data_IF_915152002535
#
_entry.id   IF_915152002535
#
_cell.length_a   1.000
_cell.length_b   1.000
_cell.length_c   1.000
_cell.angle_alpha   90.00
_cell.angle_beta   90.00
_cell.angle_gamma   90.00
#
_symmetry.space_group_name_H-M   'P 1'
#
loop_
_entity.id
_entity.type
_entity.pdbx_description
1 polymer ?
#
# COMPACT_ATOMS: atom_id res chain seq x y z
N UNK A 1 27.52 9.34 -3.51
CA UNK A 1 26.25 9.80 -3.87
C UNK A 1 26.62 8.85 -5.37
N UNK A 2 27.08 8.87 -6.86
CA UNK A 2 27.01 7.75 -7.66
C UNK A 2 26.83 6.53 -7.47
N UNK A 3 27.61 6.21 -6.51
CA UNK A 3 27.78 4.56 -6.16
C UNK A 3 26.53 4.35 -5.33
N UNK A 4 25.73 5.37 -4.65
CA UNK A 4 25.17 4.84 -3.99
C UNK A 4 23.47 4.46 -4.83
N UNK A 5 23.40 5.20 -5.79
CA UNK A 5 22.52 5.46 -6.84
C UNK A 5 22.46 4.26 -7.49
N UNK A 6 23.81 3.65 -8.24
CA UNK A 6 23.53 2.29 -8.83
C UNK A 6 23.58 1.31 -7.89
N UNK A 7 23.84 1.42 -6.39
CA UNK A 7 23.71 0.40 -5.74
C UNK A 7 22.19 -0.19 -5.57
N UNK A 8 21.70 1.06 -5.07
CA UNK A 8 20.25 1.19 -5.10
C UNK A 8 19.73 0.77 -6.36
N UNK A 9 19.96 1.15 -7.61
CA UNK A 9 19.20 0.69 -8.93
C UNK A 9 19.43 -0.91 -9.07
N UNK A 10 20.88 -1.44 -9.03
CA UNK A 10 20.77 -3.02 -8.76
C UNK A 10 20.18 -3.66 -7.76
N UNK A 11 19.73 -3.39 -6.79
CA UNK A 11 18.59 -3.73 -5.82
C UNK A 11 17.47 -3.75 -6.34
N UNK A 12 16.99 -2.45 -6.84
CA UNK A 12 15.47 -2.39 -7.30
C UNK A 12 15.57 -3.68 -9.03
N UNK A 13 16.55 -3.81 -9.99
CA UNK A 13 16.25 -4.66 -10.59
C UNK A 13 16.51 -5.64 -10.24
N UNK A 14 17.34 -6.57 -9.03
CA UNK A 14 17.49 -7.36 -8.36
C UNK A 14 16.46 -8.08 -8.15
N UNK A 15 15.36 -7.27 -7.25
CA UNK A 15 13.79 -7.80 -6.49
C UNK A 15 13.25 -7.07 -7.90
N UNK A 16 12.90 -6.87 -8.63
CA UNK A 16 12.09 -6.95 -9.82
C UNK A 16 12.26 -8.53 -10.72
N UNK A 17 13.94 -8.66 -10.30
CA UNK A 17 13.93 -10.12 -11.09
C UNK A 17 13.45 -11.46 -10.44
N UNK A 18 13.90 -11.31 -9.18
CA UNK A 18 13.23 -12.15 -8.68
C UNK A 18 11.55 -12.28 -8.12
N UNK A 19 11.36 -11.16 -8.27
CA UNK A 19 9.36 -11.07 -8.37
C UNK A 19 8.93 -11.49 -9.41
N UNK A 20 9.66 -11.35 -10.77
CA UNK A 20 9.15 -11.88 -11.91
C UNK A 20 8.94 -13.64 -12.21
N UNK A 21 10.66 -14.00 -11.41
CA UNK A 21 10.39 -15.37 -11.42
C UNK A 21 9.54 -15.79 -10.55
N UNK A 22 9.22 -15.26 -9.79
CA UNK A 22 8.35 -15.74 -8.17
C UNK A 22 6.83 -15.87 -9.36
N UNK A 23 6.60 -14.75 -9.78
CA UNK A 23 5.04 -14.14 -10.18
C UNK A 23 4.70 -15.29 -11.74
N UNK A 24 5.87 -15.45 -12.32
CA UNK A 24 5.57 -16.34 -13.38
C UNK A 24 5.69 -17.92 -13.01
N UNK A 25 6.12 -18.41 -11.66
CA UNK A 25 6.00 -19.80 -11.24
C UNK A 25 4.99 -19.82 -10.62
N UNK A 26 3.58 -18.93 -9.85
CA UNK A 26 2.49 -19.10 -9.51
C UNK A 26 1.94 -20.06 -9.79
N UNK A 27 1.44 -20.11 -10.88
CA UNK A 27 0.89 -20.97 -11.79
C UNK A 27 1.04 -22.87 -11.48
N UNK A 28 2.48 -22.53 -11.59
CA UNK A 28 3.13 -23.92 -11.53
C UNK A 28 2.98 -24.49 -10.45
N UNK A 29 3.30 -23.60 -9.22
CA UNK A 29 2.97 -23.80 -7.49
C UNK A 29 1.86 -24.12 -7.44
N UNK A 30 0.60 -23.72 -7.70
CA UNK A 30 -0.87 -23.59 -8.08
C UNK A 30 -1.19 -25.47 -7.44
N UNK A 31 -0.68 -26.44 -8.31
CA UNK A 31 -0.76 -27.18 -8.36
C UNK A 31 -1.79 -27.78 -9.56
N UNK A 32 -1.17 -28.17 -10.49
CA UNK A 32 -1.74 -28.86 -11.49
C UNK A 32 -1.53 -28.62 -12.63
N UNK A 33 -2.08 -28.98 -13.86
CA UNK A 33 -1.16 -28.27 -15.42
C UNK A 33 -2.04 -27.01 -15.75
N UNK A 34 -1.13 -25.83 -16.35
CA UNK A 34 -1.35 -24.35 -16.54
C UNK A 34 -2.62 -24.69 -17.88
N UNK A 35 -2.55 -25.63 -18.58
CA UNK A 35 -3.18 -25.81 -19.71
C UNK A 35 -5.02 -26.26 -19.01
N UNK A 36 -4.83 -26.91 -18.29
CA UNK A 36 -5.75 -27.31 -17.79
C UNK A 36 -6.68 -26.43 -16.90
N UNK A 37 -6.04 -25.78 -15.93
CA UNK A 37 -6.50 -24.76 -15.42
C UNK A 37 -7.01 -23.46 -15.87
N UNK A 38 -6.67 -23.14 -16.90
CA UNK A 38 -7.03 -22.48 -18.05
C UNK A 38 -8.01 -22.72 -18.46
N UNK A 39 -8.45 -24.04 -19.04
CA UNK A 39 -9.57 -24.22 -19.96
C UNK A 39 -10.67 -24.64 -18.92
N UNK A 40 -10.38 -24.76 -17.47
CA UNK A 40 -11.40 -24.59 -16.81
C UNK A 40 -11.75 -23.32 -16.36
N UNK A 41 -11.12 -22.49 -16.20
CA UNK A 41 -11.29 -21.11 -16.13
C UNK A 41 -12.14 -20.52 -17.19
N UNK A 42 -12.15 -20.70 -18.34
CA UNK A 42 -13.15 -20.20 -19.52
C UNK A 42 -13.83 -21.22 -19.82
N UNK A 43 -14.51 -22.33 -19.76
CA UNK A 43 -15.34 -23.39 -20.11
C UNK A 43 -16.21 -23.61 -18.48
N UNK A 44 -16.11 -23.55 -17.34
CA UNK A 44 -16.80 -23.33 -16.52
C UNK A 44 -17.51 -25.14 -16.33
N UNK A 45 -17.19 -25.62 -16.91
CA UNK A 45 -17.28 -27.34 -17.09
C UNK A 45 -16.13 -28.78 -16.61
N UNK A 46 -16.39 -29.22 -16.03
CA UNK A 46 -15.67 -30.23 -14.95
C UNK A 46 -15.10 -31.48 -15.90
N UNK A 47 -15.82 -32.13 -17.17
CA UNK A 47 -15.35 -32.61 -18.03
C UNK A 47 -14.33 -32.04 -19.42
N UNK A 48 -13.15 -31.94 -19.13
CA UNK A 48 -12.61 -31.17 -20.28
C UNK A 48 -12.15 -32.76 -20.90
N UNK A 49 -12.07 -32.22 -22.70
CA UNK A 49 -11.48 -33.05 -23.46
C UNK A 49 -10.09 -33.25 -23.63
N UNK A 50 -9.37 -34.28 -23.10
CA UNK A 50 -7.75 -34.23 -23.55
C UNK A 50 -7.13 -33.66 -24.52
N UNK A 51 -7.65 -33.90 -25.83
CA UNK A 51 -7.50 -33.11 -27.11
C UNK A 51 -7.66 -31.76 -27.03
N UNK A 52 -8.53 -31.17 -26.19
CA UNK A 52 -8.81 -29.37 -25.86
C UNK A 52 -7.87 -29.09 -25.11
N UNK A 53 -7.46 -29.85 -23.99
CA UNK A 53 -6.45 -29.28 -23.11
C UNK A 53 -4.90 -29.21 -23.82
N UNK A 54 -4.39 -30.72 -24.31
CA UNK A 54 -3.33 -30.58 -25.35
C UNK A 54 -2.87 -29.15 -27.03
N UNK A 55 -4.21 -29.47 -27.08
CA UNK A 55 -4.31 -28.33 -28.16
C UNK A 55 -4.26 -26.70 -27.64
N UNK A 56 -4.47 -26.74 -26.55
CA UNK A 56 -4.50 -25.35 -25.82
C UNK A 56 -2.74 -25.12 -25.19
N UNK A 57 -2.29 -26.18 -25.01
CA UNK A 57 -0.91 -26.26 -24.30
C UNK A 57 -0.36 -25.62 -25.36
N UNK A 58 0.09 -26.23 -26.91
CA UNK A 58 0.60 -26.41 -28.18
C UNK A 58 0.77 -24.89 -28.26
N UNK A 59 -0.87 -24.37 -28.15
CA UNK A 59 -1.08 -22.72 -29.00
C UNK A 59 -0.17 -21.47 -27.71
N UNK A 60 -0.44 -22.17 -26.76
CA UNK A 60 -0.04 -21.33 -25.87
C UNK A 60 1.64 -21.29 -25.83
N UNK A 61 2.29 -22.33 -26.17
CA UNK A 61 3.82 -22.47 -25.98
C UNK A 61 4.03 -23.79 -24.53
N UNK A 62 3.22 -23.47 -23.78
CA UNK A 62 3.14 -24.30 -22.82
C UNK A 62 3.68 -25.96 -22.72
N UNK A 63 3.78 -26.17 -24.01
CA UNK A 63 5.16 -27.36 -23.78
C UNK A 63 6.43 -27.15 -23.94
N UNK A 64 6.80 -25.77 -24.32
CA UNK A 64 8.46 -25.07 -24.57
C UNK A 64 8.97 -25.36 -22.62
N UNK A 65 10.46 -25.15 -23.18
CA UNK A 65 11.04 -25.57 -21.75
C UNK A 65 11.01 -24.39 -20.93
N UNK A 66 10.61 -24.54 -19.45
CA UNK A 66 10.58 -23.27 -18.39
C UNK A 66 10.82 -21.75 -19.08
N UNK A 67 12.22 -22.04 -19.19
CA UNK A 67 12.98 -20.68 -19.07
C UNK A 67 12.82 -20.46 -20.55
N UNK A 68 12.39 -20.74 -21.65
CA UNK A 68 11.78 -20.26 -22.61
C UNK A 68 10.29 -19.42 -22.47
N UNK A 69 9.58 -20.18 -21.83
CA UNK A 69 8.40 -19.81 -21.25
C UNK A 69 8.08 -18.45 -20.42
N UNK A 70 9.29 -18.56 -19.44
CA UNK A 70 9.24 -17.44 -18.99
C UNK A 70 10.36 -16.07 -19.47
N UNK A 71 11.36 -16.22 -20.50
CA UNK A 71 11.63 -15.47 -21.38
C UNK A 71 10.90 -14.27 -22.32
N UNK A 72 9.74 -15.33 -22.73
CA UNK A 72 8.91 -15.41 -23.89
C UNK A 72 8.24 -14.14 -23.06
N UNK A 73 7.43 -14.44 -21.85
CA UNK A 73 6.78 -14.12 -20.87
C UNK A 73 7.06 -12.21 -20.44
N UNK A 74 8.30 -12.59 -19.73
CA UNK A 74 8.75 -11.29 -19.13
C UNK A 74 9.02 -10.19 -20.56
N UNK A 75 9.43 -10.70 -22.13
CA UNK A 75 9.58 -9.86 -22.74
C UNK A 75 8.61 -9.03 -22.84
N UNK A 76 7.00 -9.56 -23.35
CA UNK A 76 5.62 -9.34 -23.00
C UNK A 76 5.02 -8.25 -21.94
N UNK A 77 5.67 -8.66 -20.75
CA UNK A 77 5.42 -7.84 -19.46
C UNK A 77 6.12 -6.48 -19.99
N UNK A 78 7.55 -6.74 -19.88
CA UNK A 78 8.48 -5.64 -20.55
C UNK A 78 7.63 -4.62 -21.69
N UNK A 79 6.81 -5.00 -22.49
CA UNK A 79 6.11 -3.80 -23.23
C UNK A 79 4.77 -3.81 -23.10
N UNK A 80 4.13 -3.94 -21.51
CA UNK A 80 2.65 -3.66 -21.03
C UNK A 80 2.22 -4.62 -21.49
N UNK A 81 2.62 -5.78 -21.92
CA UNK A 81 1.52 -6.94 -22.51
C UNK A 81 1.45 -8.33 -21.44
N UNK A 82 0.49 -8.01 -20.37
CA UNK A 82 0.68 -8.92 -19.17
C UNK A 82 -1.27 -10.40 -19.85
N UNK A 83 -1.25 -9.80 -21.15
CA UNK A 83 -1.87 -10.97 -21.62
C UNK A 83 -2.83 -10.75 -21.14
N UNK A 84 -4.09 -11.28 -21.15
CA UNK A 84 -6.00 -11.03 -20.83
C UNK A 84 -6.43 -11.79 -19.62
N UNK A 85 -7.01 -11.47 -18.96
CA UNK A 85 -8.29 -11.19 -17.97
C UNK A 85 -8.69 -13.35 -18.69
N UNK A 86 -8.47 -14.31 -17.82
CA UNK A 86 -9.59 -15.18 -18.12
C UNK A 86 -10.93 -14.87 -17.57
N UNK A 87 -11.11 -13.98 -16.95
CA UNK A 87 -12.44 -13.88 -16.14
C UNK A 87 -13.37 -13.04 -17.22
N UNK A 88 -12.54 -11.84 -16.97
CA UNK A 88 -13.41 -10.56 -18.04
C UNK A 88 -13.14 -10.90 -19.67
N UNK A 89 -11.82 -11.44 -20.22
CA UNK A 89 -11.98 -11.47 -21.11
C UNK A 89 -10.85 -9.93 -21.85
N UNK A 90 -10.61 -8.97 -20.58
CA UNK A 90 -10.40 -7.98 -20.86
C UNK A 90 -8.58 -8.05 -21.02
N UNK A 91 -7.82 -6.51 -21.46
CA UNK A 91 -6.31 -6.83 -21.13
C UNK A 91 -5.89 -6.52 -19.85
N UNK A 92 -5.58 -7.50 -19.12
CA UNK A 92 -4.58 -7.66 -17.60
C UNK A 92 -4.42 -5.94 -17.36
N UNK A 93 -3.62 -5.17 -18.46
CA UNK A 93 -2.70 -4.15 -18.21
C UNK A 93 -3.56 -3.14 -17.65
N UNK A 94 -5.23 -2.84 -18.51
CA UNK A 94 -6.00 -2.13 -18.47
C UNK A 94 -7.12 -2.21 -16.83
N UNK A 95 -7.46 -3.40 -16.79
CA UNK A 95 -7.67 -3.21 -15.18
C UNK A 95 -7.14 -3.13 -14.17
N UNK A 96 -5.16 -3.62 -14.59
CA UNK A 96 -4.60 -3.19 -13.04
C UNK A 96 -4.31 -1.62 -12.69
N UNK A 97 -4.39 -1.07 -14.57
CA UNK A 97 -4.19 0.59 -14.01
C UNK A 97 -5.76 1.19 -13.17
N UNK A 98 -7.13 0.68 -13.73
CA UNK A 98 -7.95 1.49 -13.04
C UNK A 98 -8.07 0.87 -11.57
N UNK A 99 -8.21 -0.45 -11.42
CA UNK A 99 -8.18 -0.88 -10.18
C UNK A 99 -7.11 -0.67 -9.05
N UNK A 100 -5.97 -0.08 -9.90
CA UNK A 100 -4.67 0.75 -9.03
C UNK A 100 -4.67 2.40 -8.53
N UNK A 101 -5.46 3.15 -9.58
CA UNK A 101 -5.70 4.62 -9.25
C UNK A 101 -6.88 4.53 -8.27
N UNK A 102 -7.85 3.53 -8.51
CA UNK A 102 -9.12 3.52 -6.55
C UNK A 102 -8.11 3.07 -5.78
N UNK A 103 -7.14 2.04 -5.37
CA UNK A 103 -6.71 1.88 -4.57
C UNK A 103 -5.77 2.73 -3.85
N UNK A 104 -4.95 3.62 -4.86
CA UNK A 104 -4.02 4.69 -4.48
C UNK A 104 -5.18 5.82 -4.05
N UNK A 105 -6.04 6.21 -4.70
CA UNK A 105 -6.98 7.26 -4.14
C UNK A 105 -7.47 6.99 -3.06
N UNK A 106 -7.88 6.18 -2.55
CA UNK A 106 -7.74 5.27 -1.39
C UNK A 106 -6.99 5.47 0.03
N UNK A 107 -6.03 4.61 -0.22
CA UNK A 107 -4.95 4.93 0.61
C UNK A 107 -4.24 6.28 0.91
N UNK A 108 -4.35 7.37 -0.46
CA UNK A 108 -3.71 8.91 -0.13
C UNK A 108 -4.61 9.90 0.65
N UNK A 109 -6.04 9.10 0.20
CA UNK A 109 -7.19 9.74 1.47
C UNK A 109 -6.55 9.52 2.83
N UNK A 110 -7.11 8.45 3.09
CA UNK A 110 -6.57 7.58 4.71
C UNK A 110 -5.62 8.42 4.79
N UNK A 111 -4.34 8.14 4.34
CA UNK A 111 -2.93 8.75 4.98
C UNK A 111 -2.86 10.09 4.96
N UNK A 112 -3.61 11.06 4.21
CA UNK A 112 -3.88 12.40 4.57
C UNK A 112 -4.71 12.86 5.35
N UNK A 113 -5.89 12.00 6.20
CA UNK A 113 -7.09 12.11 6.43
C UNK A 113 -5.81 11.63 8.41
N UNK A 114 -4.98 10.52 8.29
CA UNK A 114 -4.31 10.45 9.66
C UNK A 114 -3.09 11.40 9.64
N UNK A 115 -2.56 12.00 8.57
CA UNK A 115 -1.39 12.83 8.66
C UNK A 115 -1.81 14.43 9.55
N UNK A 116 -2.91 14.27 8.71
CA UNK A 116 -4.04 15.44 9.54
C UNK A 116 -4.38 16.22 10.91
N UNK A 117 -4.80 14.92 11.10
CA UNK A 117 -4.96 14.57 12.37
C UNK A 117 -3.80 14.47 13.72
N UNK A 118 -2.91 13.13 13.18
CA UNK A 118 -2.12 12.63 13.88
C UNK A 118 -0.85 13.95 14.47
N UNK A 119 -0.39 14.76 13.47
CA UNK A 119 0.60 16.23 13.37
C UNK A 119 0.12 17.54 14.72
N UNK A 120 -0.74 17.39 14.26
CA UNK A 120 -1.51 18.50 15.93
C UNK A 120 -1.65 17.64 16.99
N UNK A 121 -2.09 16.56 17.31
CA UNK A 121 -2.54 15.76 18.05
C UNK A 121 -1.55 15.55 19.05
N UNK A 122 -0.72 14.65 18.08
CA UNK A 122 1.06 14.36 18.56
C UNK A 122 1.65 15.56 19.62
N UNK A 123 1.56 16.54 18.21
CA UNK A 123 2.43 18.01 18.71
C UNK A 123 2.02 18.08 19.96
N UNK A 124 0.38 18.71 20.26
CA UNK A 124 -0.05 18.63 21.55
C UNK A 124 0.35 18.02 22.74
N UNK A 125 -0.01 16.92 22.20
CA UNK A 125 0.16 16.06 23.39
C UNK A 125 1.88 16.04 23.91
N UNK A 126 2.94 16.04 22.66
CA UNK A 126 3.80 16.55 23.41
C UNK A 126 4.20 17.55 24.24
N UNK A 127 3.78 18.86 23.89
CA UNK A 127 3.85 20.10 24.72
C UNK A 127 3.48 19.50 26.41
N UNK A 128 2.38 18.95 26.36
CA UNK A 128 2.04 18.37 28.00
C UNK A 128 1.99 17.20 28.16
N UNK A 129 3.27 16.81 28.68
CA UNK A 129 3.48 15.25 29.05
C UNK A 129 2.25 14.92 30.19
N UNK A 130 1.87 13.86 30.22
CA UNK A 130 0.89 13.16 31.60
C UNK A 130 -0.48 14.52 31.24
N UNK A 131 -0.75 15.37 30.71
CA UNK A 131 -1.88 15.92 30.57
C UNK A 131 -3.09 15.47 29.98
N UNK A 132 -4.29 15.89 30.02
CA UNK A 132 -5.55 15.31 29.55
C UNK A 132 -5.45 14.80 27.75
N UNK A 133 -4.60 15.86 27.06
CA UNK A 133 -4.60 15.38 25.81
C UNK A 133 -3.78 14.55 25.30
N UNK A 134 -2.44 14.32 26.29
CA UNK A 134 -1.76 13.05 26.22
C UNK A 134 -2.01 11.87 26.58
N UNK A 135 -2.82 11.82 27.77
CA UNK A 135 -3.46 10.60 27.93
C UNK A 135 -5.16 10.25 27.00
N UNK A 136 -5.87 11.24 26.09
CA UNK A 136 -6.03 10.87 25.38
C UNK A 136 -6.01 10.20 24.01
N UNK A 137 -4.70 11.21 23.51
CA UNK A 137 -3.69 10.44 22.57
C UNK A 137 -3.81 8.79 22.81
N UNK A 138 -2.58 8.33 23.88
CA UNK A 138 -2.39 7.27 24.64
C UNK A 138 -3.45 6.44 24.48
N UNK A 139 -4.93 6.42 24.73
CA UNK A 139 -5.97 5.94 25.22
C UNK A 139 -6.54 5.89 23.20
N UNK A 140 -6.52 6.37 22.47
CA UNK A 140 -6.64 6.80 21.08
C UNK A 140 -6.10 5.44 20.26
N UNK A 141 -4.51 6.18 20.73
CA UNK A 141 -3.29 5.09 19.87
C UNK A 141 -3.56 3.45 20.49
N UNK A 142 -4.39 3.28 21.89
CA UNK A 142 -4.29 1.64 21.98
C UNK A 142 -5.40 1.03 21.22
N UNK A 143 -6.61 1.66 21.30
CA UNK A 143 -7.79 1.92 20.61
C UNK A 143 -7.51 1.32 19.61
N UNK A 144 -6.89 2.07 18.58
CA UNK A 144 -6.88 1.89 17.23
C UNK A 144 -6.19 1.24 16.30
N UNK A 145 -5.28 0.77 17.72
CA UNK A 145 -3.81 0.07 17.03
C UNK A 145 -4.88 -1.42 17.40
N UNK A 146 -5.29 -1.80 18.64
CA UNK A 146 -6.08 -2.88 18.87
C UNK A 146 -7.76 -3.12 18.32
N UNK A 147 -8.27 -2.37 17.37
CA UNK A 147 -9.68 -2.58 16.55
C UNK A 147 -8.94 -2.64 15.09
N UNK A 148 -9.67 -4.57 14.90
CA UNK A 148 -9.55 -5.31 13.16
C UNK A 148 -10.07 -4.22 12.64
N UNK A 149 -9.43 -4.24 11.65
CA UNK A 149 -10.27 -3.55 10.30
C UNK A 149 -11.14 -4.00 9.78
N UNK A 150 -11.71 -5.70 9.48
CA UNK A 150 -12.04 -6.45 9.30
C UNK A 150 -13.54 -6.47 9.99
N UNK A 151 -13.40 -5.84 11.62
CA UNK A 151 -14.40 -5.60 12.23
C UNK A 151 -14.80 -4.13 12.38
N UNK A 152 -14.24 -3.31 12.41
CA UNK A 152 -14.44 -1.88 12.23
C UNK A 152 -15.21 -1.44 10.96
N UNK A 153 -14.98 -1.93 9.86
CA UNK A 153 -15.46 -1.63 8.69
C UNK A 153 -16.81 -2.12 8.61
N UNK A 154 -17.57 -3.69 8.95
CA UNK A 154 -19.01 -3.36 8.29
C UNK A 154 -19.62 -3.10 9.90
N UNK A 155 -18.84 -2.34 11.23
CA UNK A 155 -19.71 -2.04 12.36
C UNK A 155 -20.27 -0.70 12.30
N UNK A 156 -19.36 0.10 11.57
CA UNK A 156 -18.82 1.72 10.88
C UNK A 156 -20.34 1.43 9.44
N UNK A 157 -20.12 0.73 8.41
CA UNK A 157 -21.41 0.16 7.57
C UNK A 157 -22.69 0.27 8.61
N UNK A 158 -22.70 -0.69 9.28
CA UNK A 158 -23.93 -0.81 10.03
C UNK A 158 -24.63 0.72 10.73
N UNK A 159 -23.79 1.27 11.23
CA UNK A 159 -24.25 2.21 12.08
C UNK A 159 -24.49 3.66 10.92
N UNK A 160 -23.58 3.93 10.33
CA UNK A 160 -23.65 5.42 9.23
C UNK A 160 -24.20 5.05 7.83
N UNK A 161 -24.40 3.80 7.49
CA UNK A 161 -25.22 3.80 6.58
C UNK A 161 -26.55 3.35 6.71
N UNK A 162 -26.63 2.01 7.42
CA UNK A 162 -27.96 1.54 7.50
C UNK A 162 -28.81 2.17 8.88
N UNK A 163 -28.09 2.58 9.76
CA UNK A 163 -29.21 2.95 10.86
C UNK A 163 -29.37 4.18 10.78
N UNK A 164 -27.95 4.88 10.06
CA UNK A 164 -28.26 6.90 9.72
C UNK A 164 -28.44 6.72 8.73
N UNK A 165 -28.21 6.53 7.68
CA UNK A 165 -28.66 6.33 6.33
C UNK A 165 -27.63 7.75 5.90
N UNK A 166 -26.49 7.88 6.22
CA UNK A 166 -25.23 9.08 6.08
C UNK A 166 -24.43 9.08 4.68
N UNK A 167 -24.05 7.55 4.89
CA UNK A 167 -23.08 7.31 3.51
C UNK A 167 -23.54 5.87 3.21
N UNK A 168 -23.62 5.62 1.94
CA UNK A 168 -23.37 4.53 0.92
C UNK A 168 -22.72 3.24 1.94
N UNK A 169 -23.14 2.21 1.94
CA UNK A 169 -22.92 0.98 2.98
C UNK A 169 -21.77 -0.24 2.10
N UNK A 170 -21.77 0.44 0.60
CA UNK A 170 -20.54 0.09 -0.40
C UNK A 170 -20.72 0.91 -1.76
N UNK A 171 -19.96 0.72 -2.82
CA UNK A 171 -19.62 0.94 -4.08
C UNK A 171 -18.57 2.17 -4.19
N UNK A 172 -18.26 2.81 -5.31
CA UNK A 172 -17.62 3.92 -5.88
C UNK A 172 -17.75 4.72 -6.63
N UNK A 173 -19.42 4.98 -6.32
CA UNK A 173 -19.45 6.21 -7.78
C UNK A 173 -19.48 7.41 -7.20
N UNK A 174 -19.63 7.71 -5.84
CA UNK A 174 -19.35 9.35 -5.44
C UNK A 174 -18.53 9.29 -4.04
N UNK A 175 -18.23 10.60 -3.81
CA UNK A 175 -16.78 10.72 -2.62
C UNK A 175 -17.75 10.27 -1.49
N UNK A 176 -18.97 10.44 -1.52
CA UNK A 176 -19.88 9.97 0.01
C UNK A 176 -19.58 8.17 0.11
N UNK A 177 -19.11 7.15 -1.06
CA UNK A 177 -18.42 5.94 -0.41
C UNK A 177 -17.07 5.75 -0.28
N UNK A 178 -16.33 6.81 -0.73
CA UNK A 178 -15.09 6.93 0.08
C UNK A 178 -14.81 7.16 1.41
N UNK A 179 -15.86 8.03 2.36
CA UNK A 179 -15.76 8.22 3.35
C UNK A 179 -15.39 6.61 4.53
N UNK A 180 -16.50 6.28 4.27
CA UNK A 180 -16.34 4.35 5.17
C UNK A 180 -14.98 3.79 5.65
N UNK A 181 -14.64 3.85 4.29
CA UNK A 181 -13.77 3.22 3.39
C UNK A 181 -12.42 3.45 4.34
N UNK A 182 -11.98 4.69 3.81
CA UNK A 182 -10.82 6.14 4.16
C UNK A 182 -10.94 6.16 5.80
N UNK A 183 -11.19 6.31 6.45
CA UNK A 183 -11.64 6.35 8.26
C UNK A 183 -11.26 4.98 8.06
N UNK A 184 -11.96 3.95 7.80
CA UNK A 184 -11.25 2.44 7.94
C UNK A 184 -9.86 1.97 8.36
N UNK A 185 -9.33 2.77 7.16
CA UNK A 185 -7.97 2.61 6.64
C UNK A 185 -6.78 3.83 7.14
N UNK A 186 -7.86 4.59 7.91
CA UNK A 186 -6.95 5.83 8.75
C UNK A 186 -6.95 5.45 10.30
N UNK A 187 -7.23 4.10 10.75
CA UNK A 187 -7.30 3.98 12.25
C UNK A 187 -5.89 3.96 12.74
N UNK A 188 -5.47 2.65 12.12
CA UNK A 188 -3.88 2.42 12.44
C UNK A 188 -2.59 3.54 11.70
N UNK A 189 -2.60 4.26 10.86
CA UNK A 189 -2.04 4.90 10.06
C UNK A 189 -1.80 6.28 11.14
N UNK A 190 -3.23 6.32 11.46
CA UNK A 190 -3.94 7.53 12.37
C UNK A 190 -2.79 7.17 14.18
N UNK A 191 -3.14 5.93 14.62
CA UNK A 191 -2.24 5.62 15.76
C UNK A 191 -0.55 6.02 15.78
N UNK A 192 -0.34 5.26 14.45
CA UNK A 192 0.90 5.41 14.32
C UNK A 192 1.82 6.70 14.21
N UNK A 193 1.57 7.49 13.38
CA UNK A 193 1.61 8.70 13.11
C UNK A 193 1.19 9.65 14.61
N UNK A 194 0.33 9.56 15.35
CA UNK A 194 0.43 10.11 16.36
C UNK A 194 1.56 9.89 17.39
N UNK A 195 1.67 8.21 17.47
CA UNK A 195 2.69 8.37 18.25
C UNK A 195 4.26 9.10 17.76
N UNK A 196 4.55 8.53 16.80
CA UNK A 196 6.04 9.00 16.26
C UNK A 196 6.19 10.68 16.09
N UNK A 197 4.76 11.07 16.01
CA UNK A 197 5.04 12.29 16.05
C UNK A 197 4.95 13.05 17.66
N UNK A 198 4.61 12.43 18.58
CA UNK A 198 4.59 12.86 19.86
C UNK A 198 5.93 12.60 20.38
N UNK A 199 7.02 11.33 19.94
CA UNK A 199 7.88 10.83 20.43
C UNK A 199 8.95 11.91 20.07
N UNK A 200 8.71 12.06 18.59
CA UNK A 200 9.87 13.34 17.71
C UNK A 200 9.53 14.54 18.58
N UNK A 201 8.36 15.33 18.44
CA UNK A 201 8.03 16.38 18.91
C UNK A 201 8.82 16.53 20.68
N UNK A 202 8.55 15.53 21.09
CA UNK A 202 8.92 15.14 22.73
C UNK A 202 10.07 15.41 22.85
N UNK A 203 11.71 14.72 21.68
CA UNK A 203 12.78 15.19 21.85
C UNK A 203 13.18 16.31 21.37
N UNK A 204 12.50 17.01 20.46
CA UNK A 204 12.87 18.06 19.61
C UNK A 204 12.52 19.38 20.57
N UNK A 205 11.33 19.22 21.45
CA UNK A 205 11.29 20.23 22.32
C UNK A 205 12.49 20.44 23.74
N UNK A 206 12.98 19.24 23.80
CA UNK A 206 14.03 18.96 24.56
C UNK A 206 15.46 19.82 24.10
N UNK A 207 15.76 19.98 22.90
CA UNK A 207 16.80 20.71 22.14
C UNK A 207 16.85 22.15 22.56
N UNK A 208 18.68 22.14 22.82
CA UNK A 208 18.85 23.20 22.91
C UNK A 208 18.61 24.39 22.12
N UNK A 209 18.49 24.37 20.86
CA UNK A 209 18.12 25.50 20.18
C UNK A 209 16.86 25.57 20.42
N UNK A 210 15.90 25.03 21.05
CA UNK A 210 14.58 25.40 21.73
C UNK A 210 14.85 25.90 23.07
N UNK A 211 15.20 25.92 23.46
CA UNK A 211 15.70 26.47 24.71
C UNK A 211 16.56 27.65 24.14
N UNK A 212 17.32 28.08 23.40
CA UNK A 212 17.60 29.34 23.00
C UNK A 212 16.70 29.95 22.32
N UNK A 213 15.61 29.70 21.20
CA UNK A 213 14.53 30.65 20.90
C UNK A 213 13.45 30.63 22.15
N UNK A 214 13.92 30.10 23.41
CA UNK A 214 12.64 30.39 23.89
C UNK A 214 13.28 31.85 24.92
N UNK A 215 14.35 31.98 25.22
CA UNK A 215 15.68 32.44 25.79
C UNK A 215 15.19 34.10 24.76
N UNK A 216 15.15 34.17 23.68
CA UNK A 216 15.08 35.07 22.88
C UNK A 216 13.56 35.93 22.61
N UNK A 217 12.66 35.37 23.77
CA UNK A 217 11.41 35.95 23.78
C UNK A 217 10.31 35.01 22.84
N UNK A 218 10.51 34.27 22.04
CA UNK A 218 9.40 33.06 21.79
C UNK A 218 9.12 31.86 22.43
N UNK A 219 7.57 32.54 22.54
CA UNK A 219 6.49 31.80 23.31
C UNK A 219 6.55 30.71 23.24
N UNK A 220 5.70 29.23 23.32
CA UNK A 220 6.22 27.98 23.35
C UNK A 220 5.37 27.62 21.87
N UNK A 221 4.35 28.44 21.90
CA UNK A 221 3.84 28.03 20.63
C UNK A 221 4.38 28.24 19.14
N UNK A 222 4.59 29.58 19.55
CA UNK A 222 5.99 30.22 18.30
C UNK A 222 6.96 29.21 17.92
N UNK A 223 7.37 29.18 18.67
CA UNK A 223 8.72 27.87 19.22
C UNK A 223 8.44 26.68 18.39
N UNK A 224 6.96 26.28 19.04
CA UNK A 224 7.11 24.91 17.76
C UNK A 224 6.35 24.92 16.92
N UNK A 225 5.84 25.81 16.36
CA UNK A 225 5.77 26.41 15.32
C UNK A 225 6.29 26.63 13.98
N UNK A 226 7.34 27.11 14.62
CA UNK A 226 8.30 27.92 13.76
C UNK A 226 9.88 27.17 13.53
N UNK A 227 9.93 26.20 14.85
CA UNK A 227 11.36 24.74 14.73
C UNK A 227 10.71 23.99 14.92
N UNK A 228 9.92 23.71 16.01
CA UNK A 228 9.20 22.51 16.19
C UNK A 228 8.66 21.28 15.17
N UNK A 229 7.79 21.53 14.79
CA UNK A 229 7.04 20.80 13.33
C UNK A 229 8.21 20.56 12.37
N UNK A 230 9.00 21.28 11.59
CA UNK A 230 9.56 21.30 11.08
C UNK A 230 10.39 20.04 11.02
N UNK A 231 10.82 19.91 12.27
CA UNK A 231 12.17 19.22 12.62
C UNK A 231 11.42 17.81 12.87
N UNK A 232 10.51 17.32 13.67
CA UNK A 232 9.27 16.73 14.38
C UNK A 232 8.23 15.79 13.29
N UNK A 233 8.37 16.65 12.46
CA UNK A 233 7.58 16.01 11.21
C UNK A 233 8.38 15.02 10.46
N UNK A 234 9.61 15.18 10.29
CA UNK A 234 10.67 14.47 8.97
C UNK A 234 10.22 12.54 9.74
N UNK A 235 10.27 11.88 10.57
CA UNK A 235 9.73 10.75 10.75
C UNK A 235 8.71 10.21 10.22
N UNK A 236 7.29 11.98 10.15
CA UNK A 236 6.03 11.09 9.61
C UNK A 236 6.27 10.72 8.02
N UNK A 237 7.02 11.46 7.37
CA UNK A 237 7.24 11.35 6.18
C UNK A 237 7.55 10.30 5.67
N UNK A 238 8.71 9.64 6.58
CA UNK A 238 9.37 8.48 6.27
C UNK A 238 8.20 7.18 6.01
N UNK A 239 7.92 7.46 7.64
CA UNK A 239 6.11 6.38 7.39
C UNK A 239 5.27 6.57 6.85
N UNK A 240 4.62 7.66 6.26
CA UNK A 240 4.14 7.78 5.32
C UNK A 240 3.75 7.19 4.06
N UNK A 241 5.39 7.04 3.47
CA UNK A 241 5.88 6.37 2.45
C UNK A 241 5.39 4.22 2.72
N UNK A 242 6.49 4.61 3.96
CA UNK A 242 5.97 2.70 4.36
C UNK A 242 4.38 2.22 4.52
N UNK A 243 3.79 3.18 5.10
CA UNK A 243 1.92 3.06 4.98
C UNK A 243 1.75 2.78 3.53
N UNK A 244 1.80 4.05 2.87
CA UNK A 244 1.36 4.26 1.37
C UNK A 244 1.72 2.39 0.75
N UNK A 245 2.78 2.40 0.99
CA UNK A 245 3.12 0.98 0.11
C UNK A 245 2.39 -0.27 0.83
N UNK A 246 2.51 -0.20 2.25
CA UNK A 246 2.04 -1.49 2.86
C UNK A 246 0.17 -1.36 2.16
N UNK A 247 -0.62 0.10 2.49
CA UNK A 247 -1.93 -0.02 2.07
C UNK A 247 -2.38 -0.54 0.78
N UNK A 248 -1.26 0.08 -0.53
CA UNK A 248 -1.29 -1.13 -1.58
C UNK A 248 -1.81 -2.56 -1.65
N UNK A 249 -0.72 -2.83 -0.85
CA UNK A 249 -1.05 -4.57 -0.70
C UNK A 249 -2.01 -5.17 0.49
N UNK A 250 -2.38 -4.09 1.59
CA UNK A 250 -3.10 -4.49 2.59
C UNK A 250 -4.49 -3.97 2.35
N UNK A 251 -5.05 -3.33 1.70
CA UNK A 251 -6.22 -2.94 1.68
C UNK A 251 -7.66 -3.96 1.60
N UNK A 252 -7.29 -5.06 0.69
CA UNK A 252 -8.00 -6.27 0.60
C UNK A 252 -9.29 -6.33 1.33
N UNK A 253 -9.49 -6.03 2.49
CA UNK A 253 -10.11 -6.72 3.52
C UNK A 253 -11.75 -5.28 3.49
N UNK A 254 -11.06 -4.07 3.29
CA UNK A 254 -11.65 -2.95 3.14
C UNK A 254 -12.41 -2.68 1.48
N UNK A 255 -11.33 -3.09 0.45
CA UNK A 255 -12.21 -3.54 -0.65
C UNK A 255 -12.73 -3.96 -1.14
N UNK A 256 -13.06 -5.26 -0.28
CA UNK A 256 -13.86 -6.34 -0.68
C UNK A 256 -15.24 -6.11 0.27
N UNK A 257 -15.07 -6.18 1.66
CA UNK A 257 -16.17 -5.51 2.84
C UNK A 257 -16.97 -3.98 2.14
N UNK A 258 -15.97 -3.37 1.30
CA UNK A 258 -16.82 -1.64 0.82
C UNK A 258 -17.05 -2.05 -0.79
N UNK A 259 -17.31 -3.15 -1.09
CA UNK A 259 -17.20 -3.72 -2.74
C UNK A 259 -16.33 -2.69 -4.12
N UNK A 260 -15.32 -2.18 -3.62
CA UNK A 260 -14.40 -1.17 -4.06
C UNK A 260 -13.98 -1.44 -5.39
N UNK A 261 -13.49 -1.42 -5.94
CA UNK A 261 -13.27 -1.88 -7.66
C UNK A 261 -11.43 -1.47 -7.57
N UNK A 262 -10.96 -1.65 -6.43
CA UNK A 262 -9.55 -1.28 -6.16
C UNK A 262 -8.69 -2.58 -6.44
N UNK A 263 -7.31 -2.35 -6.13
CA UNK A 263 -6.26 -3.35 -6.59
C UNK A 263 -5.84 -5.10 -5.48
N UNK A 264 -6.77 -4.31 -4.55
CA UNK A 264 -6.92 -6.14 -3.65
C UNK A 264 -7.91 -6.76 -3.84
N UNK A 265 -9.15 -6.12 -4.15
CA UNK A 265 -10.30 -6.55 -4.59
C UNK A 265 -10.33 -7.04 -5.74
N UNK A 266 -9.51 -7.06 -6.83
CA UNK A 266 -9.42 -7.37 -8.23
C UNK A 266 -8.08 -8.60 -8.06
N UNK A 267 -7.59 -8.75 -7.52
CA UNK A 267 -6.43 -10.13 -6.94
C UNK A 267 -6.95 -10.65 -6.28
N UNK A 268 -8.23 -10.93 -5.19
CA UNK A 268 -8.74 -11.16 -4.60
C UNK A 268 -10.04 -12.19 -5.35
N UNK A 269 -10.37 -11.50 -6.38
CA UNK A 269 -11.50 -11.89 -7.37
C UNK A 269 -10.49 -12.85 -8.46
N UNK A 270 -9.39 -12.50 -8.67
CA UNK A 270 -8.45 -13.54 -9.56
C UNK A 270 -8.33 -14.49 -8.81
N UNK A 271 -7.82 -14.76 -7.11
CA UNK A 271 -7.67 -15.76 -6.60
C UNK A 271 -8.89 -16.90 -6.55
N UNK A 272 -10.17 -16.25 -6.25
CA UNK A 272 -10.96 -16.91 -6.63
C UNK A 272 -11.55 -17.52 -7.58
N UNK A 273 -11.28 -17.00 -8.99
CA UNK A 273 -11.86 -17.36 -9.78
C UNK A 273 -10.65 -17.85 -10.80
N UNK A 274 -9.71 -18.40 -10.34
CA UNK A 274 -8.12 -18.86 -10.81
C UNK A 274 -7.64 -18.21 -11.89
N UNK A 275 -7.97 -16.75 -12.18
CA UNK A 275 -7.35 -15.90 -13.48
C UNK A 275 -5.86 -15.76 -12.79
N UNK A 276 -5.18 -16.41 -13.43
CA UNK A 276 -3.78 -16.81 -13.43
C UNK A 276 -3.28 -15.21 -13.76
N UNK A 277 -3.25 -14.77 -15.63
CA UNK A 277 -2.80 -13.70 -15.82
C UNK A 277 -3.12 -12.68 -15.20
N UNK A 278 -4.13 -12.42 -14.31
CA UNK A 278 -4.39 -11.42 -13.44
C UNK A 278 -3.31 -11.65 -12.30
N UNK A 279 -3.51 -12.36 -11.99
CA UNK A 279 -2.89 -12.65 -10.82
C UNK A 279 -1.34 -12.32 -11.09
N UNK A 280 -0.78 -12.62 -11.73
CA UNK A 280 0.66 -12.52 -12.16
C UNK A 280 0.85 -11.11 -12.41
N UNK A 281 0.24 -10.30 -13.24
CA UNK A 281 -0.02 -9.45 -13.59
C UNK A 281 -0.21 -8.23 -12.21
N UNK A 282 -1.22 -8.46 -11.66
CA UNK A 282 -1.89 -7.80 -10.20
C UNK A 282 -0.24 -7.97 -9.42
N UNK A 283 0.16 -9.06 -8.83
CA UNK A 283 1.61 -9.64 -8.02
C UNK A 283 2.74 -8.50 -8.30
N UNK A 284 3.11 -8.70 -9.92
CA UNK A 284 4.19 -7.65 -9.85
C UNK A 284 4.04 -6.25 -9.98
N UNK A 285 3.06 -5.67 -9.97
CA UNK A 285 2.42 -4.46 -10.19
C UNK A 285 2.69 -3.60 -8.72
N UNK A 286 1.91 -4.34 -7.92
CA UNK A 286 1.82 -3.91 -6.60
C UNK A 286 3.58 -4.31 -5.49
N UNK A 287 3.81 -5.08 -5.99
CA UNK A 287 5.75 -5.71 -5.31
C UNK A 287 6.27 -4.46 -6.15
N UNK A 288 6.28 -4.47 -7.61
CA UNK A 288 7.25 -3.08 -7.92
C UNK A 288 6.79 -1.87 -7.50
N UNK A 289 5.60 -1.31 -7.41
CA UNK A 289 5.36 -0.67 -6.75
C UNK A 289 5.28 -0.25 -5.77
N UNK A 290 5.62 -1.20 -4.61
CA UNK A 290 5.67 -0.89 -3.37
C UNK A 290 7.34 -0.91 -3.47
N UNK A 291 7.96 -1.59 -3.90
CA UNK A 291 9.64 -1.37 -3.85
C UNK A 291 10.12 0.31 -4.64
N UNK A 292 9.44 0.88 -5.60
CA UNK A 292 9.50 2.08 -5.81
C UNK A 292 9.23 3.07 -5.11
N UNK A 293 7.79 3.06 -4.32
CA UNK A 293 8.04 3.58 -3.69
C UNK A 293 8.63 3.98 -2.28
N UNK A 294 9.16 2.54 -1.82
CA UNK A 294 9.84 3.01 -0.52
C UNK A 294 11.87 3.19 -0.96
N UNK A 295 11.88 2.79 -2.57
CA UNK A 295 12.88 3.34 -3.07
C UNK A 295 13.16 5.25 -3.09
N UNK A 296 11.95 5.46 -3.49
CA UNK A 296 11.46 7.36 -3.73
C UNK A 296 11.62 7.71 -2.28
N UNK A 297 10.96 7.24 -1.27
CA UNK A 297 11.00 7.47 0.43
C UNK A 297 12.50 7.69 0.72
N UNK A 298 13.37 6.69 0.61
CA UNK A 298 15.12 6.77 0.66
C UNK A 298 15.69 7.35 0.13
N UNK A 299 15.22 8.25 -0.82
CA UNK A 299 16.07 8.95 -1.83
C UNK A 299 15.97 10.67 -1.53
N UNK A 300 14.41 10.61 -0.82
CA UNK A 300 13.72 11.82 -0.34
C UNK A 300 14.29 12.11 0.80
N UNK A 301 14.21 10.83 2.18
CA UNK A 301 14.88 11.30 2.81
C UNK A 301 16.77 11.27 3.18
N UNK A 302 17.05 10.92 1.84
CA UNK A 302 18.62 11.62 1.89
C UNK A 302 18.25 12.99 1.67
N UNK A 303 17.65 13.32 0.71
CA UNK A 303 17.62 14.74 0.33
C UNK A 303 17.54 15.75 1.34
N UNK A 304 16.68 15.19 1.81
CA UNK A 304 15.63 16.30 3.50
C UNK A 304 17.09 16.00 4.76
N UNK A 305 17.68 14.91 5.18
CA UNK A 305 18.56 15.09 6.11
C UNK A 305 20.07 15.14 5.51
N UNK A 306 20.53 16.48 5.88
CA UNK A 306 22.08 16.34 5.62
C UNK A 306 23.04 15.84 6.69
N UNK A 307 22.86 15.23 6.95
CA UNK A 307 23.07 14.46 9.00
C UNK A 307 23.58 13.47 8.16
N UNK A 308 23.16 12.46 7.93
CA UNK A 308 22.93 11.30 6.95
C UNK A 308 24.09 11.12 6.22
N UNK A 309 24.80 12.51 5.68
CA UNK A 309 25.63 12.34 4.47
C UNK A 309 27.03 12.35 5.37
N UNK A 310 27.20 12.64 5.82
CA UNK A 310 28.31 12.54 6.89
C UNK A 310 28.74 11.35 7.93
N UNK A 311 27.55 10.26 7.70
CA UNK A 311 27.89 9.33 8.22
C UNK A 311 28.48 7.90 7.65
N UNK A 312 28.53 8.10 6.06
CA UNK A 312 28.72 7.34 5.09
C UNK A 312 30.17 7.16 4.67
N UNK A 313 30.48 8.32 4.78
CA UNK A 313 31.93 8.75 4.57
C UNK A 313 33.04 8.34 5.36
N UNK A 314 32.82 6.80 5.91
CA UNK A 314 34.01 6.66 6.80
C UNK A 314 33.47 5.34 6.78
#
# INVERSE_FOLDING_TARGET
MWIQIIQRFLILCLMLAIVSVIAFLLPYMAGGDPARTILMSRMRDTALDPHAVEALRVSLGLDRPLYVQYFAWLSGALRGDLGFSFTSSQPVSAELLRSLWVSVTLALTALAVAVAVALPLGTLAAMRPGGRLDNFATLMIQTFVATPEYWFAPMSALVFALYLGWLPSAGWDSWRSLVLPALTLTLRPLAYFTQVTRAAMAEVLRAPYITAARSRGLGMHGTVMRHGIRNGSLPVVTFFALWLAGLLGGSVVVEVIFAIPGMGRLLYDAVVNRDIPMLQGGFICIVALSILINTLADSFYVLINPAMRAHHDH
#
